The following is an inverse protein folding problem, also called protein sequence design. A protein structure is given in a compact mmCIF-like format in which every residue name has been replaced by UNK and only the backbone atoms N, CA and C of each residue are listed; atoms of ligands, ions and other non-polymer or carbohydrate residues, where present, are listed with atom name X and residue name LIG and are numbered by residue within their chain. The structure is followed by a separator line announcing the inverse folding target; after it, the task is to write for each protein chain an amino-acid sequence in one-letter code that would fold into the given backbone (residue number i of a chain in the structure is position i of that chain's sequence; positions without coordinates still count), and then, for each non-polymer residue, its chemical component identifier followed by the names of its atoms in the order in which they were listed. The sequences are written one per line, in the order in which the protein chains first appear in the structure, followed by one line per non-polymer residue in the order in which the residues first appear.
data_IF_656444010888
#
_entry.id   IF_656444010888
#
_cell.length_a   1.000
_cell.length_b   1.000
_cell.length_c   1.000
_cell.angle_alpha   90.00
_cell.angle_beta   90.00
_cell.angle_gamma   90.00
#
_symmetry.space_group_name_H-M   'P 1'
#
loop_
_entity.id
_entity.type
_entity.pdbx_description
1 polymer ?
#
# COMPACT_ATOMS: atom_id res chain seq x y z
N UNK A 1 0.74 -5.03 -1.34
CA UNK A 1 2.24 -5.45 -2.87
C UNK A 1 3.44 -4.92 -1.82
N UNK A 2 4.08 -5.66 -2.00
CA UNK A 2 5.52 -5.67 -1.26
C UNK A 2 5.97 -5.15 -2.45
N UNK A 3 6.75 -3.64 -2.05
CA UNK A 3 7.85 -3.15 -2.44
C UNK A 3 8.87 -2.90 -2.26
N UNK A 4 10.15 -3.36 -3.72
CA UNK A 4 11.74 -3.47 -3.30
C UNK A 4 12.29 -2.69 -4.48
N UNK A 5 13.46 -2.26 -4.75
CA UNK A 5 14.09 -1.76 -5.72
C UNK A 5 15.12 -3.06 -6.06
N UNK A 6 15.05 -3.68 -5.26
CA UNK A 6 16.04 -5.15 -5.83
C UNK A 6 15.54 -5.71 -6.35
N UNK A 7 15.51 -6.54 -7.61
CA UNK A 7 15.14 -7.00 -8.42
C UNK A 7 15.51 -9.05 -7.90
N UNK A 8 16.51 -9.14 -6.98
CA UNK A 8 16.53 -10.45 -6.67
C UNK A 8 15.56 -10.39 -5.51
N UNK A 9 15.62 -9.46 -4.30
CA UNK A 9 14.71 -9.53 -3.54
C UNK A 9 12.99 -9.80 -4.35
N UNK A 10 12.78 -9.00 -5.20
CA UNK A 10 11.67 -8.77 -5.66
C UNK A 10 11.01 -10.07 -6.31
N UNK A 11 12.09 -10.82 -6.70
CA UNK A 11 11.52 -12.70 -7.22
C UNK A 11 11.59 -13.29 -5.90
N UNK A 12 12.30 -13.28 -4.57
CA UNK A 12 12.19 -13.90 -3.78
C UNK A 12 11.20 -14.05 -3.04
N UNK A 13 10.48 -12.70 -3.06
CA UNK A 13 9.31 -12.25 -2.16
C UNK A 13 7.74 -12.83 -3.10
N UNK A 14 8.03 -12.41 -4.54
CA UNK A 14 7.19 -12.92 -5.60
C UNK A 14 6.95 -14.83 -4.82
N UNK A 15 7.98 -15.16 -4.80
CA UNK A 15 8.05 -17.22 -4.48
C UNK A 15 7.28 -17.58 -3.42
N UNK A 16 7.91 -16.12 -2.10
CA UNK A 16 7.27 -16.94 -1.23
C UNK A 16 5.81 -16.40 -0.44
N UNK A 17 5.45 -15.76 -1.32
CA UNK A 17 3.56 -15.23 -1.07
C UNK A 17 2.86 -16.31 -1.80
N UNK A 18 3.45 -16.72 -3.24
CA UNK A 18 2.68 -18.07 -3.99
C UNK A 18 3.54 -18.95 -4.58
N UNK A 19 3.67 -20.09 -4.96
CA UNK A 19 2.92 -20.55 -3.73
C UNK A 19 3.35 -20.86 -2.21
N UNK A 20 3.82 -20.47 -1.80
CA UNK A 20 4.64 -20.41 -0.52
C UNK A 20 3.48 -20.48 1.04
N UNK A 21 3.11 -18.98 0.58
CA UNK A 21 1.90 -18.74 2.01
C UNK A 21 0.80 -18.81 1.49
N UNK A 22 0.05 -18.44 0.44
CA UNK A 22 -1.06 -17.90 -0.12
C UNK A 22 -1.36 -18.88 -1.35
N UNK A 23 -2.81 -19.08 -1.73
CA UNK A 23 -2.87 -19.79 -3.40
C UNK A 23 -3.21 -18.86 -3.46
N UNK A 24 -4.88 -18.20 -4.50
CA UNK A 24 -4.78 -17.64 -5.39
C UNK A 24 -5.06 -16.06 -4.87
N UNK A 25 -5.62 -15.38 -5.72
CA UNK A 25 -5.18 -14.00 -4.86
C UNK A 25 -6.23 -13.44 -4.80
N UNK A 26 -7.14 -12.40 -4.32
CA UNK A 26 -7.86 -11.93 -4.10
C UNK A 26 -8.34 -10.63 -5.17
N UNK A 27 -8.05 -11.02 -6.29
CA UNK A 27 -8.18 -10.15 -7.46
C UNK A 27 -9.30 -9.04 -7.15
N UNK A 28 -10.72 -9.00 -6.98
CA UNK A 28 -11.78 -8.06 -6.67
C UNK A 28 -11.23 -6.93 -5.63
N UNK A 29 -10.33 -7.45 -4.57
CA UNK A 29 -9.44 -6.54 -3.51
C UNK A 29 -8.24 -6.06 -4.13
N UNK A 30 -7.37 -6.50 -5.28
CA UNK A 30 -6.58 -5.96 -5.92
C UNK A 30 -6.71 -4.98 -6.71
N UNK A 31 -8.24 -4.70 -7.89
CA UNK A 31 -8.84 -3.83 -8.19
C UNK A 31 -9.01 -2.55 -7.30
N UNK A 32 -9.40 -3.15 -6.16
CA UNK A 32 -9.95 -2.03 -4.92
C UNK A 32 -8.47 -0.88 -4.39
N UNK A 33 -7.46 -1.99 -4.23
CA UNK A 33 -5.87 -1.41 -4.40
C UNK A 33 -5.22 -0.64 -5.42
N UNK A 34 -5.68 -0.61 -6.54
CA UNK A 34 -5.46 -0.04 -7.76
C UNK A 34 -6.11 1.37 -7.99
N UNK A 35 -7.67 1.25 -7.55
CA UNK A 35 -8.18 2.39 -7.51
C UNK A 35 -7.64 2.92 -6.06
N UNK A 36 -7.48 2.92 -5.10
CA UNK A 36 -7.20 3.97 -3.87
C UNK A 36 -5.41 4.39 -4.24
N UNK A 37 -4.95 3.87 -5.36
CA UNK A 37 -3.37 4.28 -5.25
C UNK A 37 -3.48 5.16 -6.52
N UNK A 38 -4.50 5.14 -7.33
CA UNK A 38 -5.00 6.12 -8.36
C UNK A 38 -5.13 7.84 -7.33
N UNK A 39 -6.43 7.03 -6.01
CA UNK A 39 -6.77 8.11 -5.04
C UNK A 39 -5.43 9.27 -4.19
N UNK A 40 -4.83 8.25 -3.98
CA UNK A 40 -3.57 8.88 -3.48
C UNK A 40 -2.55 9.61 -4.40
N UNK A 41 -3.01 9.58 -5.14
CA UNK A 41 -1.77 10.71 -6.37
C UNK A 41 -2.20 11.87 -6.61
N UNK A 42 -3.90 11.84 -6.11
CA UNK A 42 -4.29 13.57 -5.96
C UNK A 42 -3.77 14.09 -5.28
N UNK A 43 -3.27 15.42 -5.38
CA UNK A 43 -3.10 16.40 -4.82
C UNK A 43 -3.37 16.86 -3.26
N UNK A 44 -4.99 16.55 -3.83
CA UNK A 44 -5.67 16.75 -2.19
C UNK A 44 -5.33 15.82 -1.11
N UNK A 45 -4.71 14.68 -1.23
CA UNK A 45 -4.46 13.48 -0.20
C UNK A 45 -3.43 14.15 0.61
N UNK A 46 -2.09 14.85 -0.11
CA UNK A 46 -1.14 15.47 0.80
C UNK A 46 -1.80 16.80 1.98
N UNK A 47 -2.87 17.43 1.96
CA UNK A 47 -3.48 17.95 2.42
C UNK A 47 -4.29 17.18 3.32
N UNK A 48 -5.06 16.23 3.11
CA UNK A 48 -5.50 15.19 4.06
C UNK A 48 -4.58 14.56 4.69
N UNK A 49 -3.41 14.18 4.44
CA UNK A 49 -2.62 13.45 5.21
C UNK A 49 -2.02 14.75 6.12
N UNK A 50 -1.75 15.89 5.66
CA UNK A 50 -0.99 16.96 6.68
C UNK A 50 -1.84 17.48 7.78
N UNK A 51 -3.79 17.54 7.65
CA UNK A 51 -3.97 17.39 8.57
C UNK A 51 -4.66 16.39 9.52
N UNK A 52 -4.15 14.60 9.10
CA UNK A 52 -4.31 13.80 9.87
C UNK A 52 -3.38 13.80 10.50
N UNK A 53 -2.02 13.98 10.44
CA UNK A 53 -0.45 14.56 11.45
C UNK A 53 -1.10 15.80 12.61
N UNK A 54 -1.58 16.88 12.08
CA UNK A 54 -1.79 18.27 13.43
C UNK A 54 -2.81 17.53 14.34
N UNK A 55 -3.99 16.96 14.06
CA UNK A 55 -5.11 16.18 14.26
C UNK A 55 -4.44 15.10 15.44
N UNK A 56 -3.56 14.43 15.02
CA UNK A 56 -2.44 13.36 16.01
C UNK A 56 -2.15 14.41 17.18
N UNK A 57 -1.57 15.18 16.58
CA UNK A 57 -0.64 15.98 17.74
C UNK A 57 -1.53 16.44 18.39
N UNK A 58 -2.17 17.42 18.15
CA UNK A 58 -3.86 17.76 19.21
C UNK A 58 -4.36 17.21 19.71
N UNK A 59 -4.15 15.66 19.76
CA UNK A 59 -4.79 14.97 20.54
C UNK A 59 -3.86 14.14 21.78
N UNK A 60 -2.37 14.62 21.62
CA UNK A 60 -1.99 13.78 22.56
C UNK A 60 -1.19 14.77 23.46
N UNK A 61 -1.35 16.86 23.00
CA UNK A 61 -1.23 17.31 23.92
C UNK A 61 -2.60 17.91 25.22
#
# INVERSE_FOLDING_TARGET
MILTNDEELAKKINSAIFPGIQGGPLEHVVAAKAVSFKEVLDPAVKEYAANVIKNSKAMAD
#
